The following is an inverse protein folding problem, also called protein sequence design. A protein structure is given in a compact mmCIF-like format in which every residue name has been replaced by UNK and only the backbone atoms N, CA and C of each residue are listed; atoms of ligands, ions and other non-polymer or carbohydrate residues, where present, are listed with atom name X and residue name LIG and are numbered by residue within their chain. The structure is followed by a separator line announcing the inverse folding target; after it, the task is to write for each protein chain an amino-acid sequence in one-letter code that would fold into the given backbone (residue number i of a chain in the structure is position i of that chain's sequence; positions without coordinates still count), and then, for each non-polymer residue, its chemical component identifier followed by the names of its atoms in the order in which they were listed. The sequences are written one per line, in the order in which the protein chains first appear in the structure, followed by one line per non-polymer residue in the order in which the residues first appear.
data_IF_217542096725
#
_entry.id   IF_217542096725
#
_cell.length_a   1.000
_cell.length_b   1.000
_cell.length_c   1.000
_cell.angle_alpha   90.00
_cell.angle_beta   90.00
_cell.angle_gamma   90.00
#
_symmetry.space_group_name_H-M   'P 1'
#
loop_
_entity.id
_entity.type
_entity.pdbx_description
1 polymer ?
#
# COMPACT_ATOMS: atom_id res chain seq x y z
N UNK A 1 5.43 -23.23 -36.93
CA UNK A 1 5.65 -22.01 -35.24
C UNK A 1 4.52 -22.40 -34.53
N UNK A 2 5.06 -23.12 -32.93
CA UNK A 2 4.00 -23.26 -32.02
C UNK A 2 3.13 -22.04 -31.46
N UNK A 3 1.64 -23.16 -32.11
CA UNK A 3 0.26 -22.79 -31.51
C UNK A 3 0.14 -21.59 -29.89
N UNK A 4 1.57 -22.11 -29.14
CA UNK A 4 1.64 -21.58 -28.13
C UNK A 4 1.61 -19.63 -27.94
N UNK A 5 2.76 -19.51 -29.01
CA UNK A 5 3.00 -18.13 -29.29
C UNK A 5 2.19 -17.27 -29.67
N UNK A 6 0.71 -17.84 -29.68
CA UNK A 6 -0.67 -16.66 -30.18
C UNK A 6 -1.40 -15.63 -29.23
N UNK A 7 -0.97 -14.64 -29.04
CA UNK A 7 -1.88 -13.59 -27.80
C UNK A 7 -3.09 -13.88 -27.41
N UNK A 8 -3.82 -14.82 -28.45
CA UNK A 8 -5.07 -14.92 -28.47
C UNK A 8 -5.20 -15.67 -26.66
N UNK A 9 -4.22 -16.84 -26.58
CA UNK A 9 -4.54 -17.99 -25.62
C UNK A 9 -4.09 -17.13 -24.11
N UNK A 10 -2.81 -16.73 -23.88
CA UNK A 10 -3.02 -15.48 -22.68
C UNK A 10 -4.73 -14.59 -22.08
N UNK A 11 -4.61 -13.97 -23.41
CA UNK A 11 -6.17 -12.69 -23.47
C UNK A 11 -7.35 -13.67 -23.20
N UNK A 12 -7.62 -15.03 -23.92
CA UNK A 12 -8.33 -15.67 -23.15
C UNK A 12 -8.61 -16.35 -21.95
N UNK A 13 -7.31 -16.39 -21.40
CA UNK A 13 -7.22 -17.13 -20.08
C UNK A 13 -7.86 -15.93 -18.89
N UNK A 14 -7.58 -14.89 -19.61
CA UNK A 14 -7.55 -13.45 -18.57
C UNK A 14 -8.85 -13.20 -18.91
N UNK A 15 -9.48 -13.18 -19.78
CA UNK A 15 -11.22 -13.23 -19.77
C UNK A 15 -11.90 -13.97 -18.80
N UNK A 16 -11.63 -15.23 -18.98
CA UNK A 16 -12.50 -16.20 -18.24
C UNK A 16 -12.20 -15.76 -16.81
N UNK A 17 -11.12 -15.34 -16.38
CA UNK A 17 -10.58 -15.45 -14.97
C UNK A 17 -10.90 -14.24 -14.42
N UNK A 18 -11.06 -13.50 -15.39
CA UNK A 18 -12.05 -11.63 -14.93
C UNK A 18 -13.21 -12.16 -14.63
N UNK A 19 -13.65 -12.56 -15.58
CA UNK A 19 -15.64 -13.09 -15.84
C UNK A 19 -15.74 -13.77 -14.52
N UNK A 20 -14.97 -14.76 -13.96
CA UNK A 20 -15.31 -15.55 -12.75
C UNK A 20 -15.16 -14.72 -11.94
N UNK A 21 -13.98 -14.20 -11.73
CA UNK A 21 -13.48 -13.49 -10.93
C UNK A 21 -14.70 -12.42 -10.54
N UNK A 22 -14.92 -11.38 -11.16
CA UNK A 22 -16.21 -10.05 -11.18
C UNK A 22 -17.44 -10.83 -10.80
N UNK A 23 -17.99 -12.05 -11.06
CA UNK A 23 -19.08 -12.72 -10.96
C UNK A 23 -19.72 -13.97 -9.93
N UNK A 24 -18.66 -14.46 -10.10
CA UNK A 24 -18.23 -15.81 -9.30
C UNK A 24 -18.71 -15.80 -7.71
N UNK A 25 -18.89 -14.26 -7.19
CA UNK A 25 -18.73 -14.49 -5.84
C UNK A 25 -20.57 -14.22 -5.75
N UNK A 26 -21.10 -13.80 -6.92
CA UNK A 26 -22.84 -13.59 -6.78
C UNK A 26 -23.43 -15.33 -7.15
N UNK A 27 -22.77 -16.02 -7.40
CA UNK A 27 -23.91 -17.21 -8.12
C UNK A 27 -23.33 -18.08 -6.76
N UNK A 28 -24.53 -18.58 -6.26
CA UNK A 28 -24.69 -19.16 -5.04
C UNK A 28 -24.38 -20.86 -5.38
N UNK A 29 -23.56 -21.75 -6.21
CA UNK A 29 -22.88 -23.09 -6.94
C UNK A 29 -21.67 -23.28 -5.82
N UNK A 30 -22.04 -24.58 -5.57
CA UNK A 30 -20.58 -25.10 -5.00
C UNK A 30 -19.35 -25.20 -5.68
N UNK A 31 -19.38 -25.91 -6.77
CA UNK A 31 -18.74 -25.59 -7.96
C UNK A 31 -18.10 -23.87 -8.02
N UNK A 32 -18.85 -22.90 -7.96
CA UNK A 32 -18.31 -21.77 -8.30
C UNK A 32 -17.15 -21.02 -7.24
N UNK A 33 -18.27 -21.83 -5.65
CA UNK A 33 -17.28 -21.60 -4.66
C UNK A 33 -15.71 -22.08 -4.45
N UNK A 34 -15.56 -23.31 -4.78
CA UNK A 34 -14.09 -23.92 -5.17
C UNK A 34 -13.35 -23.27 -6.00
N UNK A 35 -13.93 -23.26 -7.01
CA UNK A 35 -13.13 -22.02 -8.58
C UNK A 35 -12.65 -21.05 -7.87
N UNK A 36 -13.81 -19.79 -7.36
CA UNK A 36 -13.02 -18.47 -6.45
C UNK A 36 -12.40 -18.44 -5.63
N UNK A 37 -12.32 -19.90 -4.59
CA UNK A 37 -11.69 -19.75 -3.18
C UNK A 37 -10.09 -20.37 -4.16
N UNK A 38 -9.94 -21.08 -5.17
CA UNK A 38 -8.97 -21.47 -5.72
C UNK A 38 -8.17 -20.44 -6.41
N UNK A 39 -8.85 -19.63 -7.54
CA UNK A 39 -8.28 -18.07 -7.61
C UNK A 39 -7.80 -17.21 -6.71
N UNK A 40 -8.33 -17.02 -5.54
CA UNK A 40 -8.16 -16.48 -4.66
C UNK A 40 -6.28 -17.00 -3.47
N UNK A 41 -6.81 -18.38 -3.97
CA UNK A 41 -5.14 -19.09 -3.34
C UNK A 41 -3.75 -18.48 -3.99
N UNK A 42 -4.13 -19.02 -5.94
CA UNK A 42 -3.46 -17.93 -6.73
C UNK A 42 -3.10 -16.54 -6.27
N UNK A 43 -3.18 -16.08 -6.07
CA UNK A 43 -3.14 -14.44 -5.59
C UNK A 43 -2.39 -14.70 -4.53
N UNK A 44 -2.71 -15.26 -3.65
CA UNK A 44 -1.99 -15.82 -1.60
C UNK A 44 -0.93 -15.67 -2.20
N UNK A 45 -0.70 -17.19 -3.28
CA UNK A 45 0.90 -17.09 -3.63
C UNK A 45 1.46 -16.17 -4.52
N UNK A 46 0.99 -16.12 -5.66
CA UNK A 46 1.58 -14.80 -5.95
C UNK A 46 2.20 -13.35 -5.09
N UNK A 47 1.27 -12.93 -4.13
CA UNK A 47 1.64 -12.22 -2.85
C UNK A 47 2.64 -12.42 -2.53
N UNK A 48 3.03 -13.97 -2.22
CA UNK A 48 4.24 -14.59 -1.68
C UNK A 48 5.15 -14.51 -1.76
N UNK A 49 5.11 -14.82 -3.18
CA UNK A 49 6.13 -14.69 -4.68
C UNK A 49 6.74 -13.53 -4.02
N UNK A 50 5.59 -12.11 -4.41
CA UNK A 50 6.04 -10.84 -4.55
C UNK A 50 6.99 -10.59 -3.69
N UNK A 51 6.67 -11.02 -2.18
CA UNK A 51 7.53 -10.81 -0.90
C UNK A 51 9.12 -11.40 -1.18
N UNK A 52 8.87 -12.24 -2.01
CA UNK A 52 10.69 -13.16 -1.93
C UNK A 52 11.06 -12.23 -3.05
N UNK A 53 10.29 -11.70 -3.95
CA UNK A 53 11.14 -10.34 -5.05
C UNK A 53 11.22 -9.23 -4.03
N UNK A 54 10.74 -8.82 -3.39
CA UNK A 54 11.04 -7.20 -2.40
C UNK A 54 12.20 -7.83 -1.59
N UNK A 55 12.79 -9.40 -0.97
CA UNK A 55 13.75 -9.33 -0.39
C UNK A 55 14.80 -9.77 -1.60
N UNK A 56 15.13 -10.19 -2.67
CA UNK A 56 15.65 -10.04 -4.08
C UNK A 56 16.38 -8.88 -4.31
N UNK A 57 15.36 -7.73 -4.25
CA UNK A 57 15.30 -6.14 -4.94
C UNK A 57 16.51 -5.82 -3.54
N UNK A 58 15.37 -5.78 -2.38
CA UNK A 58 16.71 -5.09 -1.14
C UNK A 58 17.79 -5.75 -1.13
N UNK A 59 18.34 -6.71 -1.56
CA UNK A 59 19.42 -7.40 -1.58
C UNK A 59 20.21 -7.11 -2.84
N UNK A 60 19.67 -7.11 -3.70
CA UNK A 60 20.68 -6.42 -5.06
C UNK A 60 21.00 -5.06 -4.80
N UNK A 61 19.67 -4.14 -4.30
CA UNK A 61 19.93 -2.40 -4.22
C UNK A 61 21.33 -2.78 -2.94
N UNK A 62 21.07 -3.26 -1.35
CA UNK A 62 21.83 -2.79 -0.86
C UNK A 62 23.38 -3.50 -0.91
N UNK A 63 23.33 -4.42 -1.73
CA UNK A 63 24.69 -5.79 -2.22
C UNK A 63 25.28 -4.90 -3.49
N UNK A 64 24.55 -4.07 -3.83
CA UNK A 64 25.38 -3.01 -5.16
C UNK A 64 25.87 -1.70 -4.71
N UNK A 65 25.16 -1.44 -3.38
CA UNK A 65 25.27 -0.28 -2.73
C UNK A 65 26.87 -0.59 -1.70
N UNK A 66 26.59 -1.75 -1.38
CA UNK A 66 28.02 -1.66 -0.81
C UNK A 66 29.33 -1.90 -1.80
N UNK A 67 29.03 -2.62 -2.90
CA UNK A 67 30.29 -2.83 -3.36
C UNK A 67 30.90 -1.81 -4.60
N UNK A 68 29.70 -0.62 -4.70
CA UNK A 68 30.32 0.21 -5.30
C UNK A 68 30.54 1.37 -3.93
N UNK A 69 30.61 1.01 -2.65
CA UNK A 69 30.60 2.09 -1.60
C UNK A 69 30.16 3.26 -1.73
N UNK A 70 28.77 2.83 -1.97
CA UNK A 70 28.18 4.12 -2.16
C UNK A 70 27.90 5.17 -0.77
N UNK A 71 27.46 6.42 -0.97
CA UNK A 71 27.01 7.53 0.58
C UNK A 71 26.33 6.22 1.13
N UNK A 72 26.78 6.15 2.55
CA UNK A 72 25.63 5.31 3.51
C UNK A 72 25.99 3.96 2.96
N UNK A 73 26.54 3.40 2.80
CA UNK A 73 26.69 1.56 2.56
C UNK A 73 27.14 1.12 3.61
N UNK A 74 27.29 2.09 5.03
CA UNK A 74 27.43 1.04 6.17
C UNK A 74 26.39 0.81 6.77
N UNK A 75 25.25 1.46 6.52
CA UNK A 75 24.13 1.63 7.23
C UNK A 75 23.05 -0.22 6.14
N UNK A 76 23.63 -0.51 5.21
CA UNK A 76 23.46 -1.62 4.32
C UNK A 76 24.09 -2.91 5.14
N UNK A 77 24.97 -2.82 6.36
CA UNK A 77 25.07 -4.00 7.34
C UNK A 77 24.37 -4.17 8.33
N UNK A 78 23.65 -2.69 8.89
CA UNK A 78 22.73 -2.92 9.59
C UNK A 78 21.58 -3.51 9.21
N UNK A 79 20.67 -2.88 7.92
CA UNK A 79 19.59 -3.64 7.30
C UNK A 79 19.88 -5.32 7.11
N UNK A 80 21.12 -5.67 6.52
CA UNK A 80 21.31 -6.93 6.70
C UNK A 80 21.46 -7.73 7.89
N UNK A 81 21.94 -7.28 8.86
CA UNK A 81 21.99 -7.52 10.65
C UNK A 81 20.64 -7.63 10.82
N UNK A 82 19.60 -6.52 11.12
CA UNK A 82 18.55 -6.98 11.22
C UNK A 82 17.45 -7.20 10.68
N UNK A 83 17.65 -8.25 9.37
CA UNK A 83 17.27 -9.31 8.35
C UNK A 83 17.16 -10.41 9.46
N UNK A 84 18.44 -11.06 9.09
CA UNK A 84 19.18 -11.81 10.27
C UNK A 84 18.93 -12.16 11.53
N UNK A 85 18.73 -10.82 12.37
CA UNK A 85 18.38 -10.94 13.64
C UNK A 85 16.34 -10.89 13.49
N UNK A 86 16.02 -10.68 12.84
CA UNK A 86 14.61 -10.90 12.92
C UNK A 86 13.94 -12.60 12.38
N UNK A 87 14.88 -12.85 11.30
CA UNK A 87 14.25 -14.32 11.02
C UNK A 87 15.06 -15.07 12.02
N UNK A 88 15.83 -15.35 13.00
CA UNK A 88 16.19 -16.06 13.79
C UNK A 88 15.50 -15.84 15.01
N UNK A 89 14.88 -14.24 15.31
CA UNK A 89 13.81 -14.61 16.11
C UNK A 89 12.63 -15.41 16.22
N UNK A 90 11.92 -15.50 14.44
CA UNK A 90 10.90 -15.76 14.28
C UNK A 90 11.03 -17.58 14.78
N UNK A 91 12.20 -18.29 14.47
CA UNK A 91 12.29 -19.24 15.22
C UNK A 91 12.19 -19.56 16.36
N UNK A 92 13.40 -18.83 17.25
CA UNK A 92 13.78 -18.82 18.45
C UNK A 92 12.82 -18.86 19.73
N UNK A 93 11.70 -17.99 19.71
CA UNK A 93 10.59 -18.16 20.26
C UNK A 93 9.48 -16.54 19.92
N UNK A 94 8.30 -17.31 20.07
CA UNK A 94 7.07 -16.16 20.08
C UNK A 94 7.54 -15.09 20.84
N UNK A 95 8.30 -14.64 22.04
CA UNK A 95 8.40 -13.73 22.83
C UNK A 95 9.84 -12.87 22.54
N UNK A 96 11.08 -13.63 21.49
CA UNK A 96 11.77 -13.44 21.34
C UNK A 96 11.65 -12.07 20.05
N UNK A 97 10.56 -12.51 18.85
CA UNK A 97 10.23 -12.19 17.83
C UNK A 97 9.04 -10.65 18.42
N UNK A 98 8.17 -11.14 19.27
CA UNK A 98 7.66 -10.01 19.79
C UNK A 98 8.54 -8.51 20.67
N UNK A 99 8.91 -8.82 21.46
CA UNK A 99 10.61 -8.07 21.83
C UNK A 99 11.07 -6.98 20.42
N UNK A 100 11.46 -8.22 19.56
CA UNK A 100 12.33 -7.33 18.47
C UNK A 100 11.20 -6.37 17.98
N UNK A 101 10.04 -6.49 17.74
CA UNK A 101 8.82 -6.25 17.19
C UNK A 101 8.76 -4.72 17.70
N UNK A 102 8.34 -4.77 19.28
CA UNK A 102 8.07 -3.98 20.38
C UNK A 102 8.95 -3.03 20.19
N UNK A 103 10.53 -2.98 20.45
CA UNK A 103 11.61 -2.70 20.81
C UNK A 103 12.76 -1.89 19.35
N UNK A 104 12.66 -2.61 18.65
CA UNK A 104 13.20 -2.00 17.06
C UNK A 104 12.19 -1.80 16.30
N UNK A 105 11.27 -2.99 15.78
CA UNK A 105 10.74 -2.12 14.51
C UNK A 105 9.43 -1.01 15.14
N UNK A 106 8.55 -1.14 15.79
CA UNK A 106 7.61 -0.12 16.34
C UNK A 106 8.52 0.99 16.12
N UNK A 107 9.45 1.28 17.22
CA UNK A 107 9.81 2.69 17.21
C UNK A 107 10.39 3.05 15.79
N UNK A 108 11.21 2.74 15.33
CA UNK A 108 11.92 2.72 13.87
C UNK A 108 11.08 3.03 12.98
N UNK A 109 10.11 2.13 12.69
CA UNK A 109 8.43 2.57 12.07
C UNK A 109 7.82 4.30 12.08
N UNK A 110 7.68 4.43 13.90
CA UNK A 110 7.33 5.26 14.33
C UNK A 110 8.19 6.35 13.83
N UNK A 111 9.43 6.28 14.12
CA UNK A 111 10.49 7.48 13.77
C UNK A 111 10.27 7.87 11.89
N UNK A 112 10.25 6.70 11.03
CA UNK A 112 10.41 7.09 9.69
C UNK A 112 9.06 7.72 9.37
N UNK A 113 7.85 7.35 9.88
CA UNK A 113 6.30 8.02 10.24
C UNK A 113 6.61 9.86 10.79
N UNK A 114 7.58 10.05 11.83
CA UNK A 114 7.47 11.40 12.01
C UNK A 114 8.56 12.12 10.90
N UNK A 115 9.32 11.40 10.37
CA UNK A 115 10.26 12.49 9.90
C UNK A 115 9.66 12.40 7.99
N UNK A 116 8.62 11.46 8.00
CA UNK A 116 7.85 11.71 6.48
C UNK A 116 6.91 12.87 7.07
N UNK A 117 6.20 12.89 8.52
CA UNK A 117 5.58 13.81 8.59
C UNK A 117 5.91 15.44 9.13
N UNK A 118 6.62 15.49 9.22
CA UNK A 118 7.83 16.81 8.92
C UNK A 118 7.91 16.95 7.34
N UNK A 119 8.15 16.32 6.33
CA UNK A 119 8.28 16.37 5.18
C UNK A 119 6.93 16.41 4.66
N UNK A 120 5.97 16.23 4.77
CA UNK A 120 5.08 16.25 4.36
C UNK A 120 4.03 17.64 4.82
N UNK A 121 4.59 18.49 6.06
CA UNK A 121 4.50 19.80 6.58
C UNK A 121 4.87 20.43 5.47
N UNK A 122 6.27 20.56 5.48
CA UNK A 122 6.77 20.96 4.81
C UNK A 122 6.54 21.10 2.90
N UNK A 123 6.12 20.28 3.04
CA UNK A 123 5.72 20.30 1.20
C UNK A 123 4.62 20.78 1.08
N UNK A 124 3.68 20.60 2.11
CA UNK A 124 1.85 21.31 2.32
C UNK A 124 2.20 22.70 2.58
N UNK A 125 2.98 23.44 3.59
CA UNK A 125 3.22 24.68 3.63
C UNK A 125 3.97 25.36 2.30
N UNK A 126 4.53 24.97 1.50
CA UNK A 126 5.34 25.16 0.26
C UNK A 126 3.86 25.29 -1.11
N UNK A 127 2.90 24.27 -0.61
CA UNK A 127 1.85 23.70 -2.22
C UNK A 127 0.31 24.55 -1.74
N UNK A 128 0.22 24.35 -0.36
CA UNK A 128 -1.31 25.28 0.28
C UNK A 128 -0.97 26.53 0.11
N UNK A 129 -1.04 27.30 -0.82
CA UNK A 129 -1.18 28.64 -1.11
C UNK A 129 -2.28 29.12 -1.04
N UNK A 130 -2.98 30.05 -0.36
CA UNK A 130 -4.59 30.62 -0.08
C UNK A 130 -4.68 31.00 -1.33
N UNK A 131 -5.53 30.35 -2.35
CA UNK A 131 -5.53 31.57 -3.81
C UNK A 131 -6.75 31.50 -3.96
N UNK A 132 -7.78 30.76 -3.57
CA UNK A 132 -9.16 30.78 -3.27
C UNK A 132 -9.98 30.46 -2.69
N UNK A 133 -11.23 30.89 -2.09
CA UNK A 133 -11.77 30.51 -1.09
C UNK A 133 -12.42 28.57 -0.72
N UNK A 134 -11.98 28.07 -1.38
CA UNK A 134 -12.33 26.55 -1.92
C UNK A 134 -10.43 25.45 -0.95
N UNK A 135 -9.91 26.44 -1.07
CA UNK A 135 -8.47 26.12 -1.25
C UNK A 135 -8.46 26.76 0.65
N UNK A 136 -9.18 28.07 0.94
CA UNK A 136 -9.22 28.10 2.29
C UNK A 136 -9.72 27.41 3.30
N UNK A 137 -10.87 26.88 2.71
CA UNK A 137 -11.88 25.69 3.18
C UNK A 137 -10.90 24.49 3.56
N UNK A 138 -10.35 24.16 2.95
CA UNK A 138 -9.63 22.70 2.72
C UNK A 138 -8.43 22.98 3.63
N UNK A 139 -7.55 24.35 3.83
CA UNK A 139 -6.44 24.40 4.55
C UNK A 139 -7.26 24.93 6.07
N UNK A 140 -8.33 24.88 6.23
CA UNK A 140 -8.94 25.23 7.59
C UNK A 140 -9.10 23.86 8.40
N UNK A 141 -9.60 23.06 6.64
CA UNK A 141 -9.85 21.76 7.46
C UNK A 141 -8.53 20.97 7.92
N UNK A 142 -7.64 21.11 7.16
CA UNK A 142 -6.53 20.44 7.32
C UNK A 142 -5.80 21.23 8.92
N UNK A 143 -6.20 22.47 9.21
CA UNK A 143 -5.71 22.99 10.51
C UNK A 143 -6.26 22.27 11.65
N UNK A 144 -7.79 22.59 11.43
CA UNK A 144 -8.36 21.75 12.84
C UNK A 144 -7.87 20.19 12.76
N UNK A 145 -7.23 19.36 11.48
CA UNK A 145 -6.55 18.03 11.80
C UNK A 145 -5.54 18.25 12.50
N UNK A 146 -4.97 18.71 12.36
CA UNK A 146 -3.46 19.49 12.76
C UNK A 146 -3.74 19.03 14.50
N UNK A 147 -4.80 20.27 14.37
CA UNK A 147 -5.08 20.49 16.11
C UNK A 147 -5.54 18.94 17.24
N UNK A 148 -6.34 18.45 16.24
CA UNK A 148 -6.67 16.90 17.18
C UNK A 148 -5.87 16.07 17.11
N UNK A 149 -4.66 16.02 15.98
CA UNK A 149 -3.90 14.75 16.42
C UNK A 149 -2.83 15.60 17.44
N UNK A 150 -2.63 16.38 17.63
CA UNK A 150 -1.78 17.30 18.49
C UNK A 150 -2.27 17.15 20.18
N UNK A 151 -1.96 16.85 21.09
CA UNK A 151 -2.27 16.49 22.14
C UNK A 151 -2.60 17.38 23.10
N UNK A 152 -1.59 18.39 22.65
CA UNK A 152 -2.16 19.29 23.66
C UNK A 152 -3.04 20.67 23.64
N UNK A 153 -3.90 20.66 22.31
CA UNK A 153 -5.11 21.29 21.94
C UNK A 153 -6.26 21.18 22.63
N UNK A 154 -6.67 19.67 22.51
CA UNK A 154 -7.72 18.88 23.58
C UNK A 154 -8.35 19.32 24.95
N UNK A 155 -7.00 19.82 25.74
CA UNK A 155 -7.20 20.97 27.02
C UNK A 155 -7.53 22.53 26.76
N UNK A 156 -6.47 22.95 25.76
CA UNK A 156 -6.75 24.20 25.98
C UNK A 156 -8.10 24.54 24.93
N UNK A 157 -8.83 24.18 23.64
CA UNK A 157 -9.99 24.35 23.02
C UNK A 157 -11.03 23.40 23.32
N UNK A 158 -12.03 23.17 24.28
CA UNK A 158 -12.99 22.36 24.33
C UNK A 158 -13.80 22.43 23.28
N UNK A 159 -14.12 20.86 22.39
CA UNK A 159 -14.96 20.93 21.39
C UNK A 159 -14.42 20.82 19.91
N UNK A 160 -12.60 21.04 19.83
CA UNK A 160 -11.97 20.29 18.35
C UNK A 160 -12.24 19.19 18.21
N UNK A 161 -11.71 18.54 18.90
CA UNK A 161 -12.31 17.01 19.00
C UNK A 161 -13.35 16.24 17.72
N UNK A 162 -14.62 17.29 18.58
CA UNK A 162 -15.94 16.94 18.17
C UNK A 162 -16.12 17.48 16.51
N UNK A 163 -15.28 18.49 16.24
CA UNK A 163 -15.20 19.24 14.98
C UNK A 163 -14.73 18.69 13.87
N UNK A 164 -13.46 17.72 14.60
CA UNK A 164 -12.22 17.30 13.57
C UNK A 164 -13.07 15.58 13.31
N UNK A 165 -13.78 14.72 14.77
CA UNK A 165 -14.71 13.67 14.27
C UNK A 165 -15.58 13.84 12.80
N UNK A 166 -16.47 15.21 13.42
CA UNK A 166 -17.69 15.16 12.67
C UNK A 166 -16.88 15.50 10.88
N UNK A 167 -15.39 16.22 10.65
CA UNK A 167 -14.99 16.39 9.73
C UNK A 167 -14.57 14.87 8.70
N UNK A 168 -13.69 13.75 9.75
CA UNK A 168 -13.45 12.83 9.62
C UNK A 168 -14.59 11.67 8.59
N UNK A 169 -15.71 11.54 9.70
CA UNK A 169 -16.78 10.82 9.42
C UNK A 169 -17.33 11.21 8.40
N UNK A 170 -17.57 12.64 7.97
CA UNK A 170 -18.59 12.82 7.60
C UNK A 170 -17.97 13.62 5.69
N UNK A 171 -17.48 14.36 5.27
CA UNK A 171 -16.71 15.06 3.92
C UNK A 171 -15.78 14.20 3.85
N UNK A 172 -14.81 13.66 4.68
CA UNK A 172 -13.32 13.35 4.34
C UNK A 172 -13.73 11.74 4.17
N UNK A 173 -14.81 10.87 4.74
CA UNK A 173 -15.09 9.46 4.74
C UNK A 173 -16.11 9.65 2.94
N UNK A 174 -16.79 10.75 2.66
CA UNK A 174 -17.49 10.61 1.57
C UNK A 174 -16.03 10.66 0.41
N UNK A 175 -14.86 11.83 0.55
CA UNK A 175 -14.06 11.95 -0.38
C UNK A 175 -13.19 10.58 -0.25
N UNK A 176 -12.80 9.49 0.78
CA UNK A 176 -12.53 8.51 0.81
C UNK A 176 -12.88 7.55 0.03
N UNK A 177 -14.49 7.22 0.54
CA UNK A 177 -14.87 6.68 -0.91
C UNK A 177 -15.08 6.93 -2.17
N UNK A 178 -15.44 8.14 -2.58
CA UNK A 178 -15.41 8.50 -3.90
C UNK A 178 -13.94 8.06 -4.08
N UNK A 179 -12.58 8.35 -4.01
CA UNK A 179 -10.76 7.77 -4.12
C UNK A 179 -11.35 5.87 -4.63
N UNK A 180 -11.93 5.33 -3.42
CA UNK A 180 -11.79 4.28 -3.51
C UNK A 180 -13.09 3.32 -4.70
N UNK A 181 -13.72 4.26 -5.37
CA UNK A 181 -14.85 3.88 -6.35
C UNK A 181 -13.93 4.46 -7.76
N UNK A 182 -13.75 5.39 -7.97
CA UNK A 182 -12.27 5.98 -8.92
C UNK A 182 -11.13 4.99 -9.17
N UNK A 183 -10.88 4.36 -8.07
CA UNK A 183 -9.72 3.48 -8.22
C UNK A 183 -10.35 1.90 -8.77
N UNK A 184 -11.33 1.63 -8.40
CA UNK A 184 -11.85 0.26 -8.80
C UNK A 184 -12.34 0.46 -10.37
N UNK A 185 -12.98 1.53 -10.53
CA UNK A 185 -13.44 1.61 -12.35
C UNK A 185 -11.73 1.85 -12.57
N UNK A 186 -11.09 2.55 -12.07
CA UNK A 186 -9.39 2.94 -13.05
C UNK A 186 -8.83 1.32 -13.22
N UNK A 187 -8.80 0.72 -12.32
CA UNK A 187 -8.27 -0.98 -12.22
C UNK A 187 -9.74 -1.56 -13.54
N UNK A 188 -11.10 -1.87 -13.33
CA UNK A 188 -11.43 -2.44 -14.01
C UNK A 188 -11.35 -1.74 -15.92
N UNK A 189 -10.64 -0.43 -15.77
CA UNK A 189 -10.68 -0.11 -17.25
C UNK A 189 -9.23 -0.46 -17.69
N UNK A 190 -8.31 -0.79 -16.56
CA UNK A 190 -7.22 -1.00 -17.04
C UNK A 190 -7.24 -2.70 -17.68
N UNK A 191 -7.77 -3.22 -16.60
CA UNK A 191 -8.40 -4.98 -17.10
C UNK A 191 -8.94 -4.70 -18.74
N UNK A 192 -10.16 -3.92 -18.74
CA UNK A 192 -10.75 -4.28 -20.14
C UNK A 192 -9.42 -3.46 -21.32
N UNK A 193 -8.79 -2.95 -20.75
CA UNK A 193 -7.78 -2.48 -22.12
C UNK A 193 -6.55 -3.32 -22.26
N UNK A 194 -6.40 -4.26 -21.05
CA UNK A 194 -6.23 -6.16 -21.30
C UNK A 194 -6.80 -7.02 -22.03
N UNK A 195 -7.85 -7.15 -21.53
CA UNK A 195 -9.20 -7.88 -22.36
C UNK A 195 -8.97 -7.46 -24.15
N UNK A 196 -9.14 -6.07 -24.13
CA UNK A 196 -8.80 -5.81 -25.40
C UNK A 196 -7.28 -6.03 -26.26
N UNK A 197 -6.65 -5.79 -25.52
CA UNK A 197 -5.05 -6.55 -26.00
C UNK A 197 -4.58 -4.76 -26.77
N UNK A 198 -4.88 -3.54 -25.59
CA UNK A 198 -4.06 -2.52 -25.73
C UNK A 198 -3.33 -2.66 -24.92
N UNK A 199 -2.87 -2.92 -23.75
CA UNK A 199 -1.97 -3.13 -22.68
C UNK A 199 -1.12 -4.61 -23.34
N UNK A 200 0.15 -4.19 -23.42
CA UNK A 200 0.96 -5.44 -24.02
C UNK A 200 2.16 -5.66 -23.00
N UNK A 201 1.78 -5.37 -21.30
CA UNK A 201 2.58 -5.66 -20.33
C UNK A 201 2.94 -7.06 -19.90
N UNK A 202 1.83 -7.75 -20.52
CA UNK A 202 1.54 -9.18 -19.76
C UNK A 202 2.16 -10.44 -21.77
N UNK A 203 1.85 -9.67 -22.46
CA UNK A 203 1.15 -10.32 -23.71
C UNK A 203 2.75 -10.76 -24.46
N UNK A 204 4.36 -9.80 -23.93
CA UNK A 204 5.64 -9.70 -24.68
C UNK A 204 5.36 -9.15 -26.03
#
# INVERSE_FOLDING_TARGET
MSWVRRREIPLLIFAITFIIGCFGYYIEHPAMGKIYSTLFDWVLLMSNLALGTGLIAMTLYHGKKIAKREKGYEMSFVVFGALILMFVSCYASPASREYLYAKIYTPASIAILCFTGFSEISGLYRAFRVRSVEAFFLALAGFILLMHFAPVYGFFIPGVEKVASWLLDNPAMGASRGIVIGVAIGTIAIAIRVLLGYEKAYTG
#
